data_IF_342829761619
#
_entry.id   IF_342829761619
#
_cell.length_a   1.000
_cell.length_b   1.000
_cell.length_c   1.000
_cell.angle_alpha   90.00
_cell.angle_beta   90.00
_cell.angle_gamma   90.00
#
_symmetry.space_group_name_H-M   'P 1'
#
loop_
_entity.id
_entity.type
_entity.pdbx_description
1 polymer ?
#
# COMPACT_ATOMS: atom_id res chain seq x y z
N UNK A 1 -16.33 73.07 18.12
CA UNK A 1 -15.22 71.84 18.78
C UNK A 1 -15.68 70.59 18.27
N UNK A 2 -14.94 70.27 17.05
CA UNK A 2 -14.37 69.08 16.60
C UNK A 2 -14.07 67.72 17.83
N UNK A 3 -14.87 66.71 17.63
CA UNK A 3 -14.34 65.36 18.10
C UNK A 3 -13.23 65.23 17.50
N UNK A 4 -12.37 64.95 18.73
CA UNK A 4 -10.57 64.26 17.60
C UNK A 4 -10.62 62.50 17.44
N UNK A 5 -10.40 62.26 16.21
CA UNK A 5 -10.88 60.92 16.16
C UNK A 5 -8.99 60.39 15.81
N UNK A 6 -8.57 59.92 17.27
CA UNK A 6 -7.22 59.15 16.96
C UNK A 6 -7.10 57.97 15.88
N UNK A 7 -6.32 58.27 15.16
CA UNK A 7 -5.66 56.88 14.24
C UNK A 7 -5.18 56.15 15.23
N UNK A 8 -5.25 54.99 15.61
CA UNK A 8 -4.80 53.71 15.81
C UNK A 8 -4.11 53.22 15.10
N UNK A 9 -2.71 53.49 14.97
CA UNK A 9 -2.43 52.39 14.21
C UNK A 9 -2.28 51.23 14.35
N UNK A 10 -1.91 50.35 12.54
CA UNK A 10 -2.83 48.81 12.84
C UNK A 10 -1.55 48.23 13.52
N UNK A 11 -2.33 47.22 14.49
CA UNK A 11 -1.66 46.85 15.23
C UNK A 11 -0.67 45.56 14.52
N UNK A 12 0.72 45.80 14.72
CA UNK A 12 1.74 44.51 13.70
C UNK A 12 1.70 43.73 14.77
N UNK A 13 1.15 43.09 15.94
CA UNK A 13 0.89 41.99 16.52
C UNK A 13 0.55 41.04 15.86
N UNK A 14 -0.50 41.02 15.21
CA UNK A 14 -1.59 40.22 14.70
C UNK A 14 -0.88 40.23 13.19
N UNK A 15 -0.42 40.48 12.58
CA UNK A 15 0.78 40.98 11.28
C UNK A 15 1.82 39.20 11.61
N UNK A 16 2.70 39.89 12.74
CA UNK A 16 3.75 39.23 12.66
C UNK A 16 3.29 37.53 13.57
N UNK A 17 1.77 37.46 14.16
CA UNK A 17 1.00 36.00 14.65
C UNK A 17 0.73 35.29 13.65
N UNK A 18 0.38 36.10 12.34
CA UNK A 18 -0.07 35.35 10.92
C UNK A 18 1.29 34.65 10.31
N UNK A 19 2.56 35.58 10.13
CA UNK A 19 3.68 35.04 9.76
C UNK A 19 4.15 34.28 10.34
N UNK A 20 4.29 34.29 11.43
CA UNK A 20 5.11 33.02 12.54
C UNK A 20 4.14 31.67 12.54
N UNK A 21 2.46 31.74 12.32
CA UNK A 21 1.92 31.04 12.05
C UNK A 21 1.74 29.96 10.79
N UNK A 22 2.28 31.00 9.73
CA UNK A 22 2.51 30.46 7.85
C UNK A 22 3.75 29.84 8.05
N UNK A 23 4.86 30.71 8.60
CA UNK A 23 6.04 29.59 9.03
C UNK A 23 6.27 28.62 10.00
N UNK A 24 5.22 28.62 10.90
CA UNK A 24 5.33 27.02 11.61
C UNK A 24 4.22 26.57 10.32
N UNK A 25 3.57 26.60 9.82
CA UNK A 25 2.86 25.69 8.83
C UNK A 25 3.60 24.97 8.01
N UNK A 26 4.65 25.99 7.49
CA UNK A 26 5.74 25.89 6.11
C UNK A 26 6.49 24.62 6.58
N UNK A 27 6.94 25.28 7.86
CA UNK A 27 7.73 24.13 8.81
C UNK A 27 7.05 22.40 9.01
N UNK A 28 5.79 22.59 9.36
CA UNK A 28 5.09 21.43 9.67
C UNK A 28 4.78 20.52 7.89
N UNK A 29 4.82 21.38 7.49
CA UNK A 29 4.93 21.04 6.14
C UNK A 29 5.77 20.74 5.38
N UNK A 30 7.41 21.24 5.88
CA UNK A 30 8.32 20.48 5.47
C UNK A 30 9.02 19.76 6.16
N UNK A 31 8.58 18.89 7.92
CA UNK A 31 8.77 17.94 8.68
C UNK A 31 7.15 16.73 7.96
N UNK A 32 6.96 16.91 7.44
CA UNK A 32 5.51 16.31 6.91
C UNK A 32 6.47 15.92 5.45
N UNK A 33 7.32 16.81 5.21
CA UNK A 33 8.01 16.27 3.75
C UNK A 33 9.50 15.88 4.49
N UNK A 34 9.42 15.25 5.45
CA UNK A 34 10.43 14.80 5.92
C UNK A 34 11.35 13.97 5.13
N UNK A 35 12.76 14.57 4.51
CA UNK A 35 14.06 13.44 3.61
C UNK A 35 13.33 12.00 3.62
N UNK A 36 12.26 12.15 2.13
CA UNK A 36 12.26 11.38 1.29
C UNK A 36 13.51 11.31 0.52
N UNK A 37 13.99 10.31 0.54
CA UNK A 37 15.16 9.62 -0.14
C UNK A 37 14.66 9.56 -1.63
N UNK A 38 14.16 11.15 -2.84
CA UNK A 38 13.74 10.68 -3.74
C UNK A 38 14.49 9.68 -4.81
N UNK A 39 13.77 8.52 -4.62
CA UNK A 39 14.41 7.37 -5.89
C UNK A 39 13.46 7.44 -6.58
N UNK A 40 14.01 7.46 -8.51
CA UNK A 40 13.53 7.41 -9.82
C UNK A 40 12.38 6.29 -9.04
N UNK A 41 12.07 5.79 -8.26
CA UNK A 41 10.67 4.79 -8.06
C UNK A 41 9.63 5.03 -7.04
N UNK A 42 9.82 5.90 -5.89
CA UNK A 42 9.18 5.98 -5.06
C UNK A 42 9.72 7.09 -3.95
N UNK A 43 9.15 7.78 -3.24
CA UNK A 43 9.33 8.47 -1.84
C UNK A 43 8.83 7.54 -0.67
N UNK A 44 10.30 6.97 -0.23
CA UNK A 44 10.52 6.69 1.76
C UNK A 44 9.44 7.82 2.78
N UNK A 45 9.02 6.89 3.35
CA UNK A 45 7.96 8.06 4.47
C UNK A 45 8.27 7.30 5.68
N UNK A 46 8.20 7.72 6.98
CA UNK A 46 8.00 6.69 8.05
C UNK A 46 6.53 7.25 8.95
N UNK A 47 5.19 6.15 8.63
CA UNK A 47 4.24 6.94 8.71
C UNK A 47 3.75 6.34 10.25
N UNK A 48 3.05 7.13 11.31
CA UNK A 48 2.40 6.26 12.23
C UNK A 48 1.65 5.70 11.99
N UNK A 49 1.22 4.77 13.06
CA UNK A 49 -0.40 3.97 13.52
C UNK A 49 -1.19 4.38 12.59
N UNK A 50 -2.55 4.53 11.76
CA UNK A 50 -3.57 5.28 11.65
C UNK A 50 -4.34 4.35 12.23
N UNK A 51 -5.76 4.76 12.72
CA UNK A 51 -6.79 4.23 13.23
C UNK A 51 -7.55 4.75 11.82
N UNK A 52 -8.31 3.87 11.36
CA UNK A 52 -8.82 3.97 9.96
C UNK A 52 -10.51 3.11 10.54
N UNK A 53 -11.65 4.00 9.74
CA UNK A 53 -13.31 3.76 10.53
C UNK A 53 -13.29 3.37 8.62
N UNK A 54 -14.42 2.49 8.71
CA UNK A 54 -14.87 2.31 7.54
C UNK A 54 -15.25 0.97 7.08
N UNK A 55 -15.72 0.28 5.88
CA UNK A 55 -16.69 -0.76 5.14
C UNK A 55 -15.56 -1.62 4.64
N UNK A 56 -15.75 -2.77 4.91
CA UNK A 56 -15.14 -4.17 4.39
C UNK A 56 -15.86 -4.67 3.30
N UNK A 57 -15.25 -4.85 2.22
CA UNK A 57 -15.50 -6.22 0.98
C UNK A 57 -14.35 -7.50 0.55
N UNK A 58 -14.74 -8.18 0.83
CA UNK A 58 -13.86 -9.41 0.84
C UNK A 58 -13.61 -9.50 -1.60
N UNK A 59 -12.45 -9.52 -1.75
CA UNK A 59 -12.12 -9.33 -3.06
C UNK A 59 -11.55 -10.37 -3.40
N UNK A 60 -12.31 -11.37 -4.78
CA UNK A 60 -11.95 -12.08 -5.32
C UNK A 60 -10.77 -11.99 -6.71
N UNK A 61 -9.61 -12.58 -6.54
CA UNK A 61 -8.52 -12.54 -7.08
C UNK A 61 -8.99 -14.25 -8.47
N UNK A 62 -9.74 -14.81 -7.98
CA UNK A 62 -10.18 -16.05 -8.68
C UNK A 62 -10.17 -15.82 -10.20
N UNK A 63 -9.78 -16.96 -10.96
CA UNK A 63 -9.29 -17.31 -11.91
C UNK A 63 -10.93 -17.14 -12.86
N UNK A 64 -11.17 -15.83 -13.64
CA UNK A 64 -12.54 -15.19 -14.11
C UNK A 64 -12.86 -14.62 -13.09
N UNK A 65 -12.67 -13.63 -12.04
CA UNK A 65 -12.96 -12.78 -11.70
C UNK A 65 -12.03 -11.81 -12.02
N UNK A 66 -13.06 -10.41 -12.44
CA UNK A 66 -12.30 -9.05 -12.24
C UNK A 66 -11.87 -8.18 -10.85
N UNK A 67 -10.97 -8.22 -10.11
CA UNK A 67 -10.69 -7.47 -9.53
C UNK A 67 -10.89 -6.19 -8.79
N UNK A 68 -10.70 -5.75 -10.11
CA UNK A 68 -11.23 -3.81 -10.33
C UNK A 68 -12.29 -3.34 -10.76
N UNK A 69 -13.73 -4.59 -11.34
CA UNK A 69 -14.79 -4.28 -11.39
C UNK A 69 -15.56 -4.89 -10.00
N UNK A 70 -14.93 -5.42 -9.46
CA UNK A 70 -15.71 -5.90 -7.71
C UNK A 70 -15.16 -4.40 -7.40
N UNK A 71 -14.23 -4.09 -6.83
CA UNK A 71 -13.90 -2.78 -6.13
C UNK A 71 -14.31 -1.52 -6.44
N UNK A 72 -14.83 -1.12 -8.18
CA UNK A 72 -15.73 -0.29 -8.87
C UNK A 72 -17.06 -0.22 -8.73
N UNK A 73 -17.77 -1.55 -8.33
CA UNK A 73 -18.75 -1.48 -7.78
C UNK A 73 -19.13 -1.61 -6.19
N UNK A 74 -17.98 -1.79 -5.73
CA UNK A 74 -17.96 -1.51 -4.14
C UNK A 74 -17.84 -0.02 -3.65
N UNK A 75 -17.42 0.69 -4.79
CA UNK A 75 -17.48 2.25 -4.35
C UNK A 75 -18.93 2.73 -5.00
N UNK A 76 -19.34 2.15 -5.76
CA UNK A 76 -20.18 3.14 -6.30
C UNK A 76 -21.57 2.33 -5.61
N UNK A 77 -21.82 1.40 -4.82
CA UNK A 77 -22.49 0.48 -3.25
C UNK A 77 -22.38 1.58 -2.51
N UNK A 78 -21.11 1.95 -1.84
CA UNK A 78 -20.66 2.74 -0.85
C UNK A 78 -21.13 4.23 -1.25
N UNK A 79 -21.48 4.72 -2.91
CA UNK A 79 -21.68 5.97 -2.74
C UNK A 79 -23.78 6.17 -3.28
N UNK A 80 -24.08 5.54 -3.28
CA UNK A 80 -25.36 5.02 -3.64
C UNK A 80 -26.47 5.19 -1.79
N UNK A 81 -25.47 4.23 -0.94
CA UNK A 81 -25.99 3.21 0.45
C UNK A 81 -25.93 5.00 1.43
N UNK A 82 -25.20 5.74 1.09
CA UNK A 82 -24.55 7.22 2.05
C UNK A 82 -23.59 6.50 2.55
N UNK A 83 -22.54 5.12 2.76
CA UNK A 83 -21.44 5.18 3.15
C UNK A 83 -20.67 6.16 3.00
N UNK A 84 -20.28 6.67 1.96
CA UNK A 84 -19.09 7.90 1.18
C UNK A 84 -19.41 8.91 2.34
N UNK A 85 -20.82 9.46 2.20
CA UNK A 85 -21.32 10.72 2.65
C UNK A 85 -21.21 10.29 4.42
N UNK A 86 -21.52 9.46 5.35
CA UNK A 86 -21.53 9.20 6.36
C UNK A 86 -19.98 8.97 7.36
N UNK A 87 -18.91 8.37 6.08
CA UNK A 87 -17.53 8.47 6.60
C UNK A 87 -16.95 10.01 6.66
N UNK A 88 -17.26 10.79 5.48
CA UNK A 88 -16.76 12.21 5.62
C UNK A 88 -17.46 12.57 6.67
N UNK A 89 -18.76 12.39 7.32
CA UNK A 89 -18.94 13.32 9.13
C UNK A 89 -18.75 12.62 9.56
N UNK A 90 -17.82 11.47 9.96
CA UNK A 90 -16.93 10.66 10.40
C UNK A 90 -15.93 11.91 11.33
N UNK A 91 -15.14 12.25 10.06
CA UNK A 91 -13.54 13.11 10.05
C UNK A 91 -13.85 14.08 9.23
N UNK A 92 -14.53 15.15 9.69
CA UNK A 92 -14.27 16.58 9.47
C UNK A 92 -13.49 17.07 8.58
N UNK A 93 -12.58 17.08 9.21
CA UNK A 93 -11.06 17.31 9.02
C UNK A 93 -10.24 17.05 7.66
N UNK A 94 -10.98 15.05 7.40
CA UNK A 94 -9.97 14.61 6.39
C UNK A 94 -10.59 15.50 5.01
N UNK A 95 -8.93 15.14 3.93
CA UNK A 95 -9.59 15.27 3.12
C UNK A 95 -9.28 14.22 1.97
N UNK A 96 -9.41 13.14 2.26
CA UNK A 96 -9.16 11.94 1.09
C UNK A 96 -9.93 10.66 2.34
N UNK A 97 -10.88 9.80 1.52
CA UNK A 97 -10.68 8.25 1.49
C UNK A 97 -9.55 7.84 1.44
N UNK A 98 -9.38 6.23 2.09
CA UNK A 98 -8.36 5.61 2.60
C UNK A 98 -8.81 3.95 2.28
N UNK A 99 -8.34 3.81 1.40
CA UNK A 99 -8.69 2.62 0.89
C UNK A 99 -7.76 1.81 1.40
N UNK A 100 -7.78 0.38 1.99
CA UNK A 100 -6.96 -0.62 2.35
C UNK A 100 -7.12 -2.03 2.11
N UNK A 101 -5.98 -2.22 1.29
CA UNK A 101 -5.72 -3.74 1.03
C UNK A 101 -5.17 -4.51 2.03
N UNK A 102 -5.70 -5.87 2.80
CA UNK A 102 -5.45 -6.15 3.75
C UNK A 102 -5.73 -7.69 3.84
N UNK A 103 -5.55 -9.24 4.95
CA UNK A 103 -6.23 -9.82 4.98
C UNK A 103 -5.94 -10.71 3.44
N UNK A 104 -5.22 -10.76 3.02
CA UNK A 104 -4.72 -11.79 1.70
C UNK A 104 -4.29 -13.11 2.06
N UNK A 105 -5.45 -13.70 1.36
CA UNK A 105 -5.08 -15.46 1.14
C UNK A 105 -4.98 -15.43 -0.28
N UNK A 106 -4.31 -16.82 -0.46
CA UNK A 106 -3.80 -17.09 -1.99
C UNK A 106 -4.40 -16.70 -3.38
N UNK A 107 -6.02 -16.37 -2.80
CA UNK A 107 -7.08 -15.75 -4.14
C UNK A 107 -7.70 -14.66 -3.66
N UNK A 108 -7.80 -14.42 -2.47
CA UNK A 108 -8.92 -13.23 -2.32
C UNK A 108 -8.35 -12.15 -0.85
N UNK A 109 -8.58 -11.29 -0.92
CA UNK A 109 -8.44 -10.31 0.08
C UNK A 109 -9.62 -9.52 0.46
N UNK A 110 -9.15 -8.56 1.76
CA UNK A 110 -10.19 -7.59 2.36
C UNK A 110 -9.65 -6.13 1.80
N UNK A 111 -10.46 -5.61 0.89
CA UNK A 111 -10.78 -3.94 0.56
C UNK A 111 -11.43 -2.92 1.24
N UNK A 112 -10.84 -2.13 1.86
CA UNK A 112 -11.33 -1.43 3.10
C UNK A 112 -11.70 0.05 2.21
N UNK A 113 -13.03 0.57 2.45
CA UNK A 113 -13.18 1.86 2.05
C UNK A 113 -13.42 2.64 3.47
N UNK A 114 -12.67 3.41 3.38
CA UNK A 114 -12.41 4.02 5.41
C UNK A 114 -12.40 5.31 5.17
N UNK A 115 -11.94 6.46 6.36
CA UNK A 115 -11.34 7.46 6.67
C UNK A 115 -10.56 7.32 7.99
N UNK A 116 -9.17 7.90 8.17
CA UNK A 116 -8.76 8.32 9.22
C UNK A 116 -9.60 9.07 9.98
N UNK A 117 -9.74 8.27 11.43
CA UNK A 117 -9.60 9.48 12.55
C UNK A 117 -8.81 9.23 13.79
N UNK A 118 -9.13 10.28 14.52
CA UNK A 118 -7.91 10.30 15.92
C UNK A 118 -8.49 10.35 17.10
N UNK A 119 -9.76 9.59 16.45
CA UNK A 119 -10.33 9.62 18.26
C UNK A 119 -10.46 8.21 18.01
N UNK A 120 -9.62 7.91 19.99
CA UNK A 120 -9.58 6.75 20.25
C UNK A 120 -10.90 6.51 21.51
N UNK A 121 -11.31 5.26 21.50
CA UNK A 121 -12.49 4.93 21.92
C UNK A 121 -14.04 5.23 21.27
N UNK A 122 -13.92 5.64 19.53
CA UNK A 122 -15.61 5.18 19.15
C UNK A 122 -15.71 4.29 19.31
N UNK A 123 -16.83 3.55 19.43
CA UNK A 123 -18.02 2.51 19.25
C UNK A 123 -18.18 2.81 17.07
N UNK A 124 -17.69 1.78 16.40
CA UNK A 124 -17.84 2.41 15.19
C UNK A 124 -19.60 2.04 14.72
N UNK A 125 -19.73 3.30 13.84
CA UNK A 125 -21.05 3.82 13.85
C UNK A 125 -21.59 2.23 13.35
N UNK A 126 -23.14 1.91 13.03
CA UNK A 126 -23.52 0.74 12.96
C UNK A 126 -23.53 0.49 11.21
N UNK A 127 -22.82 -0.51 11.13
CA UNK A 127 -22.26 -1.04 9.67
C UNK A 127 -21.05 -0.45 9.12
N UNK A 128 -20.05 -0.02 10.38
CA UNK A 128 -18.56 0.31 9.86
C UNK A 128 -18.07 -0.68 11.18
N UNK A 129 -16.39 -0.78 10.53
CA UNK A 129 -15.48 -1.37 11.75
C UNK A 129 -14.27 -0.43 11.47
N UNK A 130 -13.39 -1.17 12.42
CA UNK A 130 -12.34 -0.25 12.87
C UNK A 130 -10.82 -1.40 11.85
N UNK A 131 -10.05 -0.78 11.54
CA UNK A 131 -8.86 -1.40 11.27
C UNK A 131 -7.43 0.02 11.91
N UNK A 132 -7.02 -1.08 12.28
CA UNK A 132 -5.56 -0.22 12.86
C UNK A 132 -4.22 -0.57 11.55
N UNK A 133 -4.01 0.39 11.55
CA UNK A 133 -2.57 -0.18 10.80
C UNK A 133 -1.75 0.33 11.87
N UNK A 134 -0.21 -0.66 11.30
CA UNK A 134 1.60 -0.46 12.73
C UNK A 134 2.30 0.86 11.99
N UNK A 135 2.87 1.27 13.35
CA UNK A 135 3.67 1.89 12.57
C UNK A 135 4.55 1.34 11.71
N UNK A 136 4.93 1.88 10.27
CA UNK A 136 5.59 1.43 9.02
C UNK A 136 6.05 2.34 8.30
N UNK A 137 7.34 1.78 7.66
CA UNK A 137 7.81 2.71 6.35
C UNK A 137 6.84 2.18 5.46
N UNK A 138 6.72 3.56 4.89
CA UNK A 138 5.60 2.98 3.56
C UNK A 138 6.90 4.05 2.36
N UNK A 139 6.40 3.22 0.79
CA UNK A 139 7.23 3.31 -0.57
C UNK A 139 5.44 4.25 -1.13
N UNK A 140 6.12 5.83 -1.33
CA UNK A 140 4.61 6.12 -1.85
C UNK A 140 4.84 6.45 -3.40
N UNK A 141 4.03 6.04 -3.90
CA UNK A 141 3.88 6.12 -5.63
C UNK A 141 2.45 6.97 -5.97
N UNK A 142 2.42 8.20 -6.31
CA UNK A 142 1.83 8.69 -7.24
C UNK A 142 1.37 8.19 -8.39
N UNK A 143 -0.04 8.80 -8.82
CA UNK A 143 -0.95 8.29 -9.72
C UNK A 143 -1.75 9.32 -10.29
N UNK A 144 -1.99 8.92 -11.55
CA UNK A 144 -2.62 10.34 -11.88
C UNK A 144 -3.83 9.69 -13.25
N UNK A 145 -4.68 10.26 -13.12
CA UNK A 145 -5.74 9.53 -13.84
C UNK A 145 -7.19 9.19 -13.55
N UNK A 146 -7.65 8.57 -13.70
CA UNK A 146 -8.81 8.32 -13.34
C UNK A 146 -8.36 7.05 -12.01
N UNK A 147 -9.10 7.30 -10.55
CA UNK A 147 -8.32 7.34 -9.88
C UNK A 147 -8.42 5.72 -9.56
N UNK A 148 -9.62 4.90 -9.76
CA UNK A 148 -9.38 2.84 -9.51
C UNK A 148 -8.21 2.35 -10.37
N UNK A 149 -8.37 3.16 -11.79
CA UNK A 149 -7.57 2.64 -12.39
C UNK A 149 -6.46 2.74 -12.93
N UNK A 150 -6.01 4.66 -12.37
CA UNK A 150 -4.54 4.19 -12.11
C UNK A 150 -3.59 4.13 -11.16
N UNK A 151 -4.36 3.58 -10.21
CA UNK A 151 -3.81 2.92 -8.79
C UNK A 151 -4.00 1.57 -8.87
N UNK A 152 -4.66 0.74 -9.66
CA UNK A 152 -4.62 -0.82 -10.25
C UNK A 152 -3.48 -0.80 -11.15
N UNK A 153 -3.65 0.00 -12.04
CA UNK A 153 -1.92 0.24 -12.87
C UNK A 153 -1.04 0.16 -12.32
N UNK A 154 -0.89 0.78 -11.41
CA UNK A 154 0.08 1.42 -10.41
C UNK A 154 0.84 0.28 -9.70
N UNK A 155 -0.24 -0.73 -8.98
CA UNK A 155 -0.21 -1.78 -8.50
C UNK A 155 0.75 -2.70 -9.24
N UNK A 156 0.31 -3.01 -10.45
CA UNK A 156 1.04 -4.21 -11.50
C UNK A 156 2.06 -3.04 -11.83
N UNK A 157 2.81 -2.11 -11.96
CA UNK A 157 3.84 -1.40 -12.23
C UNK A 157 4.87 -1.56 -10.75
N UNK A 158 4.22 -1.65 -9.49
CA UNK A 158 5.01 -1.72 -8.55
C UNK A 158 5.40 -3.39 -8.16
N UNK A 159 4.72 -3.95 -8.48
CA UNK A 159 5.22 -5.98 -8.61
C UNK A 159 5.89 -6.46 -9.84
N UNK A 160 5.68 -5.69 -10.78
CA UNK A 160 6.54 -6.25 -12.37
C UNK A 160 8.00 -5.44 -11.88
N UNK A 161 8.09 -3.93 -12.01
CA UNK A 161 9.34 -3.34 -12.08
C UNK A 161 9.77 -2.50 -10.63
N UNK A 162 9.20 -2.68 -9.77
CA UNK A 162 10.02 -1.98 -8.94
C UNK A 162 10.07 -3.04 -7.76
N UNK A 163 9.64 -3.72 -7.30
CA UNK A 163 9.85 -4.69 -6.45
C UNK A 163 10.86 -5.93 -6.87
N UNK A 164 11.24 -6.10 -7.59
CA UNK A 164 12.28 -6.86 -8.82
C UNK A 164 13.69 -6.46 -8.57
N UNK A 165 13.78 -4.86 -8.36
CA UNK A 165 14.38 -4.16 -7.90
C UNK A 165 15.42 -4.84 -6.82
N UNK A 166 14.81 -5.25 -5.55
CA UNK A 166 15.65 -6.14 -4.56
C UNK A 166 16.12 -5.56 -4.06
N UNK A 167 15.36 -4.18 -3.29
CA UNK A 167 16.00 -3.25 -2.39
C UNK A 167 15.40 -3.21 -0.63
N UNK A 168 13.96 -3.65 -1.61
CA UNK A 168 12.96 -4.10 0.10
C UNK A 168 12.32 -5.21 -0.20
N UNK A 169 11.66 -5.36 0.93
CA UNK A 169 10.27 -6.62 1.20
C UNK A 169 9.23 -5.86 1.15
N UNK A 170 8.33 -6.81 1.10
CA UNK A 170 7.22 -6.07 1.50
C UNK A 170 6.89 -6.35 2.69
N UNK A 171 6.23 -5.30 3.64
CA UNK A 171 6.06 -4.96 4.99
C UNK A 171 4.49 -5.75 5.31
N UNK A 172 3.91 -6.12 6.48
CA UNK A 172 2.68 -6.31 7.31
C UNK A 172 1.39 -5.55 7.70
N UNK A 173 2.14 -4.48 7.55
CA UNK A 173 0.89 -3.00 7.81
C UNK A 173 0.14 -3.22 6.35
N UNK A 174 -1.47 -2.67 6.61
CA UNK A 174 -1.92 -2.70 5.54
C UNK A 174 -1.83 -1.96 4.34
N UNK A 175 -1.37 -2.16 2.94
CA UNK A 175 -1.60 -2.11 1.71
C UNK A 175 -2.41 -0.21 1.66
N UNK A 176 -2.25 0.97 1.71
CA UNK A 176 -3.44 2.11 1.36
C UNK A 176 -2.79 2.41 -0.25
N UNK A 177 -4.16 3.00 -0.24
CA UNK A 177 -4.81 3.98 -1.89
C UNK A 177 -5.24 4.87 -0.98
N UNK A 178 -4.33 6.76 -1.52
CA UNK A 178 -5.45 7.59 -0.62
C UNK A 178 -5.67 8.33 -2.20
N UNK A 179 -7.40 8.27 -1.55
CA UNK A 179 -7.92 9.07 -2.61
C UNK A 179 -8.65 10.66 -2.48
N UNK A 180 -7.67 11.35 -2.17
CA UNK A 180 -8.15 12.50 -1.99
C UNK A 180 -9.68 12.74 -2.84
N UNK A 181 -10.08 13.86 -1.67
CA UNK A 181 -11.65 14.64 -2.14
C UNK A 181 -12.19 15.17 -3.54
N UNK A 182 -12.86 14.79 -4.08
CA UNK A 182 -13.00 15.26 -5.51
C UNK A 182 -13.46 14.80 -6.78
N UNK A 183 -13.72 14.57 -7.59
CA UNK A 183 -13.65 13.92 -8.89
C UNK A 183 -12.44 13.08 -9.33
N UNK A 184 -12.83 11.75 -8.92
CA UNK A 184 -12.52 10.53 -9.18
C UNK A 184 -11.83 10.16 -10.72
N UNK A 185 -12.84 10.30 -11.07
CA UNK A 185 -13.13 10.27 -12.80
C UNK A 185 -12.43 11.08 -13.66
N UNK A 186 -11.73 12.16 -12.65
CA UNK A 186 -11.20 13.71 -13.87
C UNK A 186 -9.76 13.04 -14.32
N UNK A 187 -9.29 12.87 -15.51
CA UNK A 187 -8.12 12.44 -16.06
C UNK A 187 -6.56 13.23 -15.15
N UNK A 188 -6.94 14.62 -14.94
CA UNK A 188 -6.11 14.99 -13.99
C UNK A 188 -6.11 15.01 -12.36
N UNK A 189 -6.55 13.91 -12.38
CA UNK A 189 -6.91 13.40 -10.81
C UNK A 189 -5.85 12.60 -9.98
N UNK A 190 -5.81 12.88 -9.20
CA UNK A 190 -4.02 12.54 -8.48
C UNK A 190 -4.58 11.99 -7.09
N UNK A 191 -4.23 10.73 -7.15
CA UNK A 191 -3.52 9.55 -5.76
C UNK A 191 -2.86 9.41 -5.41
N UNK A 192 -3.06 8.76 -4.59
CA UNK A 192 -1.65 8.04 -4.11
C UNK A 192 -1.65 6.39 -4.01
N UNK A 193 -0.78 5.60 -3.87
CA UNK A 193 -0.18 4.45 -3.57
C UNK A 193 0.67 4.33 -2.49
N UNK A 194 0.55 3.59 -1.15
CA UNK A 194 1.42 3.31 -0.31
C UNK A 194 1.64 2.37 -0.03
N UNK A 195 2.48 1.65 -0.24
CA UNK A 195 3.24 0.30 -0.05
C UNK A 195 3.79 -0.23 1.22
N UNK A 196 3.36 -1.02 2.02
CA UNK A 196 4.31 -1.07 3.29
C UNK A 196 5.85 -1.87 2.99
N UNK A 197 6.87 -1.40 3.77
CA UNK A 197 8.39 -1.91 3.20
C UNK A 197 8.93 -2.11 4.06
N UNK A 198 9.66 -3.53 3.96
CA UNK A 198 11.24 -3.52 4.95
C UNK A 198 12.58 -3.46 4.40
N UNK A 199 13.19 -2.72 4.51
CA UNK A 199 14.34 -2.58 3.69
C UNK A 199 15.17 -3.68 4.19
N UNK A 200 15.85 -4.26 2.86
CA UNK A 200 16.76 -5.96 2.85
C UNK A 200 18.30 -5.58 3.33
N UNK A 201 18.18 -6.36 4.50
CA UNK A 201 19.61 -6.01 4.76
C UNK A 201 20.69 -6.02 4.20
N UNK A 202 21.81 -5.45 4.14
CA UNK A 202 22.69 -5.48 2.98
C UNK A 202 23.77 -6.81 2.85
N UNK A 203 23.61 -8.02 3.46
CA UNK A 203 24.32 -8.85 3.56
C UNK A 203 23.15 -10.21 3.24
N UNK A 204 22.17 -10.01 2.94
CA UNK A 204 21.04 -10.70 2.81
C UNK A 204 21.67 -11.89 1.04
N UNK A 205 21.66 -10.96 0.73
CA UNK A 205 22.33 -11.83 -0.60
C UNK A 205 23.75 -12.13 -0.80
N UNK A 206 24.45 -12.28 0.18
CA UNK A 206 25.72 -12.31 0.51
C UNK A 206 25.92 -14.01 1.28
N UNK A 207 24.77 -13.86 2.66
CA UNK A 207 24.92 -15.46 2.83
C UNK A 207 24.06 -16.21 2.62
N UNK A 208 23.27 -15.76 1.15
CA UNK A 208 22.88 -16.72 0.39
C UNK A 208 23.71 -17.73 -0.64
N UNK A 209 24.89 -17.44 -0.96
CA UNK A 209 25.92 -17.91 -2.11
C UNK A 209 26.40 -19.53 -1.95
N UNK A 210 25.11 -20.00 -1.87
CA UNK A 210 25.73 -21.35 -2.51
C UNK A 210 25.39 -21.21 -3.69
N UNK A 211 26.11 -22.07 -4.96
CA UNK A 211 26.82 -21.73 -6.14
C UNK A 211 25.01 -22.11 -6.89
N UNK A 212 24.28 -21.03 -7.05
CA UNK A 212 24.27 -20.41 -8.46
C UNK A 212 23.19 -21.86 -9.25
N UNK A 213 23.27 -23.03 -8.61
CA UNK A 213 22.07 -23.99 -9.54
C UNK A 213 20.27 -23.60 -9.11
N UNK A 214 20.42 -23.17 -8.12
CA UNK A 214 18.74 -23.12 -7.75
C UNK A 214 18.21 -21.68 -8.57
N UNK A 215 18.66 -20.97 -9.31
CA UNK A 215 18.38 -19.82 -10.03
C UNK A 215 17.83 -20.27 -10.84
N UNK A 216 17.80 -21.74 -11.93
CA UNK A 216 17.47 -22.47 -13.01
C UNK A 216 16.00 -22.69 -12.46
N UNK A 217 15.86 -23.27 -11.72
CA UNK A 217 14.64 -23.68 -10.99
C UNK A 217 12.99 -22.92 -11.50
N UNK A 218 13.05 -21.74 -11.64
CA UNK A 218 12.27 -20.55 -11.75
C UNK A 218 12.30 -20.71 -13.48
N UNK A 219 12.61 -20.93 -14.10
CA UNK A 219 12.69 -20.85 -15.30
C UNK A 219 12.39 -22.19 -16.09
N UNK A 220 12.76 -23.30 -15.56
CA UNK A 220 11.84 -24.50 -16.16
C UNK A 220 10.57 -24.62 -15.69
N UNK A 221 10.03 -24.13 -14.44
CA UNK A 221 8.48 -24.08 -14.70
C UNK A 221 8.11 -23.06 -15.51
N UNK A 222 8.56 -22.13 -15.94
CA UNK A 222 8.24 -21.02 -17.26
C UNK A 222 8.41 -22.15 -18.53
N UNK A 223 9.12 -23.11 -18.24
CA UNK A 223 9.32 -23.78 -19.68
C UNK A 223 7.98 -24.68 -19.92
N UNK A 224 8.15 -25.43 -18.80
CA UNK A 224 6.70 -26.58 -18.65
C UNK A 224 5.52 -25.72 -18.94
N UNK A 225 5.22 -24.23 -18.55
CA UNK A 225 4.15 -23.74 -18.45
C UNK A 225 3.99 -23.28 -19.97
N UNK A 226 4.64 -23.14 -21.00
CA UNK A 226 4.54 -22.95 -21.98
C UNK A 226 4.33 -23.57 -22.96
N UNK A 227 4.71 -25.23 -22.30
CA UNK A 227 4.53 -25.72 -23.71
C UNK A 227 3.19 -26.64 -23.28
N UNK A 228 2.59 -26.23 -21.80
CA UNK A 228 1.13 -26.66 -21.84
C UNK A 228 0.32 -25.13 -22.17
N UNK A 229 1.17 -24.17 -21.69
CA UNK A 229 0.01 -23.29 -22.58
C UNK A 229 -0.48 -22.97 -24.22
N UNK A 230 0.54 -23.15 -25.03
CA UNK A 230 0.54 -23.68 -26.51
C UNK A 230 -0.43 -24.78 -26.75
N UNK A 231 -1.50 -25.77 -25.91
CA UNK A 231 -1.96 -26.47 -26.29
C UNK A 231 -3.30 -26.14 -25.68
N UNK A 232 -3.39 -24.92 -24.64
CA UNK A 232 -4.52 -24.68 -24.20
C UNK A 232 -5.22 -22.68 -24.55
N UNK A 233 -4.58 -22.73 -26.21
CA UNK A 233 -4.77 -21.41 -26.68
C UNK A 233 -4.51 -20.20 -26.39
N UNK A 234 -3.58 -20.29 -24.34
CA UNK A 234 -3.19 -19.00 -23.99
C UNK A 234 -2.10 -18.86 -23.25
N UNK A 235 -1.21 -18.42 -24.06
CA UNK A 235 0.75 -18.33 -23.25
C UNK A 235 0.37 -17.14 -22.13
N UNK A 236 -0.01 -16.36 -22.24
CA UNK A 236 -0.70 -15.92 -20.73
C UNK A 236 -0.68 -16.36 -19.38
N UNK A 237 -1.93 -17.03 -19.51
CA UNK A 237 -2.18 -17.74 -18.50
C UNK A 237 -1.19 -18.61 -18.68
N UNK A 238 -0.95 -19.63 -19.02
CA UNK A 238 0.48 -21.02 -18.77
C UNK A 238 1.37 -20.36 -18.08
N UNK A 239 1.66 -18.74 -18.36
CA UNK A 239 2.80 -18.49 -17.73
C UNK A 239 2.36 -17.86 -16.37
N UNK A 240 1.07 -17.32 -16.13
CA UNK A 240 0.53 -16.98 -14.62
C UNK A 240 0.81 -18.89 -13.66
N UNK A 241 0.12 -19.32 -14.00
CA UNK A 241 -0.22 -20.74 -13.69
C UNK A 241 1.41 -21.48 -13.28
N UNK A 242 2.24 -21.44 -14.49
CA UNK A 242 4.16 -21.52 -14.14
C UNK A 242 4.63 -20.91 -12.69
N UNK A 243 4.09 -19.32 -13.03
CA UNK A 243 4.77 -18.84 -11.85
C UNK A 243 4.38 -18.98 -10.23
N UNK A 244 3.22 -18.97 -10.36
CA UNK A 244 2.63 -19.56 -9.22
C UNK A 244 2.77 -20.86 -8.82
N UNK A 245 2.75 -21.89 -9.57
CA UNK A 245 3.19 -22.83 -9.15
C UNK A 245 4.24 -23.08 -9.04
N UNK A 246 5.52 -22.69 -9.19
CA UNK A 246 6.84 -22.62 -9.40
C UNK A 246 6.97 -21.98 -7.62
N UNK A 247 6.22 -21.29 -7.72
CA UNK A 247 6.40 -20.52 -6.09
C UNK A 247 6.44 -20.83 -5.43
N UNK A 248 5.50 -22.13 -5.07
CA UNK A 248 4.79 -22.87 -4.16
C UNK A 248 5.82 -24.30 -4.29
N UNK A 249 6.35 -24.79 -5.38
CA UNK A 249 7.02 -25.80 -5.19
C UNK A 249 8.45 -25.52 -4.97
N UNK A 250 8.87 -24.14 -5.08
CA UNK A 250 10.21 -23.53 -4.62
C UNK A 250 10.16 -23.65 -2.94
N UNK A 251 9.13 -22.58 -2.32
CA UNK A 251 8.98 -22.50 -1.11
C UNK A 251 8.39 -24.08 -0.54
N UNK A 252 8.14 -24.98 -0.40
CA UNK A 252 7.80 -26.64 -0.61
C UNK A 252 9.38 -27.31 -0.36
N UNK A 253 10.19 -26.61 -1.49
CA UNK A 253 11.59 -27.54 -1.68
C UNK A 253 12.59 -27.12 -0.54
N UNK A 254 12.31 -25.47 -0.83
CA UNK A 254 13.01 -24.28 0.27
C UNK A 254 13.18 -24.91 1.53
N UNK A 255 11.54 -25.41 2.13
CA UNK A 255 11.76 -26.08 3.69
C UNK A 255 11.31 -27.08 3.74
N UNK A 256 11.27 -28.49 2.76
CA UNK A 256 12.31 -29.62 2.77
C UNK A 256 14.08 -29.51 2.74
N UNK A 257 14.60 -28.71 2.53
CA UNK A 257 16.08 -28.02 2.51
C UNK A 257 16.43 -27.44 3.95
N UNK A 258 15.43 -26.89 4.38
CA UNK A 258 15.89 -25.98 5.52
C UNK A 258 15.53 -27.54 6.84
N UNK A 259 14.69 -27.69 6.48
CA UNK A 259 14.70 -28.36 7.67
C UNK A 259 15.35 -29.89 7.24
N UNK A 260 16.10 -30.15 6.01
CA UNK A 260 17.38 -31.14 6.08
C UNK A 260 18.34 -30.83 6.75
N UNK A 261 18.57 -29.40 6.11
CA UNK A 261 19.76 -28.81 6.93
C UNK A 261 19.92 -28.12 8.59
N UNK A 262 18.69 -28.27 8.97
CA UNK A 262 18.28 -27.24 10.32
C UNK A 262 18.70 -28.82 11.05
N UNK A 263 18.28 -30.58 10.58
CA UNK A 263 18.64 -31.67 11.07
C UNK A 263 19.80 -32.15 11.28
N UNK A 264 20.73 -31.46 9.78
CA UNK A 264 22.09 -31.72 10.22
C UNK A 264 22.78 -31.14 11.22
N UNK A 265 22.37 -29.59 11.21
CA UNK A 265 22.69 -28.84 12.43
C UNK A 265 22.87 -29.31 13.78
N UNK A 266 21.56 -30.00 13.87
CA UNK A 266 21.59 -30.53 14.96
C UNK A 266 22.52 -32.22 15.55
N UNK A 267 22.52 -32.97 14.02
CA UNK A 267 23.27 -34.02 13.98
C UNK A 267 24.60 -33.57 14.16
N UNK A 268 25.31 -32.59 13.68
CA UNK A 268 26.91 -32.20 14.19
C UNK A 268 26.97 -31.05 15.11
N UNK A 269 26.37 -30.21 15.93
CA UNK A 269 26.32 -30.30 17.32
C UNK A 269 25.87 -31.47 18.51
N UNK A 270 25.40 -32.26 17.95
CA UNK A 270 24.89 -33.38 19.20
C UNK A 270 26.75 -34.56 18.86
N UNK A 271 27.58 -34.60 18.23
CA UNK A 271 28.48 -34.75 18.01
C UNK A 271 29.74 -34.43 18.22
N UNK A 272 29.41 -32.75 18.73
CA UNK A 272 31.12 -32.53 19.47
C UNK A 272 30.59 -32.20 20.76
#
# INVERSE_FOLDING_TARGET
MKPNTGDAAPDDSNKKIGEAMEEFKQEAVRELTGVGMETEGGTMVEQPALCLVGKRKRISTQKGQDALAQIREFWVQCGEDGTLAALRGLAPDAQCFVAACHNFDTQEYDYWIAIETIEEGLEAPEGFEFLMTEESAYALFPCKGPALQSVFDRWAWVYRKWFPKGEYFHGTSPELEVYPFGDMEAEEYRSELRVPVKKVPADYYRRKRTPMKMMLLPLIGVFAGLVIGTRMGSATVGMLVGLLGGFVAATILQQIYDDKNKKKDQDEEAKK
#
